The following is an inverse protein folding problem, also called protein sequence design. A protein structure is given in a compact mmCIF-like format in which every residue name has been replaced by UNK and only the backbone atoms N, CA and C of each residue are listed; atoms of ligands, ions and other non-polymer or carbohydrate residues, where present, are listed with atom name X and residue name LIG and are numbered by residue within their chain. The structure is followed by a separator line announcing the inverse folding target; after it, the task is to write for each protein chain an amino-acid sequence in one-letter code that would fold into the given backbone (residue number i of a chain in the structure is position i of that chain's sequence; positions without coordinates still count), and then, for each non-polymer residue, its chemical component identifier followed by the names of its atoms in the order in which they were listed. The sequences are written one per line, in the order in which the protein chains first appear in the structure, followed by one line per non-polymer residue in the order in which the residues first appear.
data_IF_332521447225
#
_entry.id   IF_332521447225
#
_cell.length_a   1.000
_cell.length_b   1.000
_cell.length_c   1.000
_cell.angle_alpha   90.00
_cell.angle_beta   90.00
_cell.angle_gamma   90.00
#
_symmetry.space_group_name_H-M   'P 1'
#
loop_
_entity.id
_entity.type
_entity.pdbx_description
1 polymer ?
#
# COMPACT_ATOMS: atom_id res chain seq x y z
N UNK A 1 25.84 -4.93 -25.09
CA UNK A 1 25.68 -4.13 -23.66
C UNK A 1 24.76 -5.84 -23.37
N UNK A 2 24.32 -6.64 -22.41
CA UNK A 2 23.73 -7.32 -21.92
C UNK A 2 23.01 -6.54 -21.38
N UNK A 3 21.77 -5.87 -21.28
CA UNK A 3 20.47 -5.95 -20.80
C UNK A 3 20.35 -6.41 -19.31
N UNK A 4 20.64 -5.45 -18.22
CA UNK A 4 20.65 -6.12 -16.86
C UNK A 4 19.29 -6.81 -17.01
N UNK A 5 19.39 -7.94 -15.97
CA UNK A 5 17.84 -9.15 -15.58
C UNK A 5 17.04 -8.30 -15.30
N UNK A 6 15.16 -7.91 -15.66
CA UNK A 6 14.07 -7.75 -14.72
C UNK A 6 13.99 -8.18 -13.99
N UNK A 7 14.12 -7.60 -12.85
CA UNK A 7 13.68 -8.41 -11.51
C UNK A 7 12.71 -8.60 -11.36
N UNK A 8 11.74 -10.12 -10.95
CA UNK A 8 10.71 -10.44 -11.27
C UNK A 8 9.52 -9.84 -10.75
N UNK A 9 9.88 -8.77 -9.29
CA UNK A 9 8.79 -8.34 -9.20
C UNK A 9 8.07 -7.17 -10.21
N UNK A 10 9.27 -6.24 -11.52
CA UNK A 10 9.20 -5.33 -12.46
C UNK A 10 9.03 -6.48 -13.58
N UNK A 11 8.60 -7.38 -13.66
CA UNK A 11 8.29 -8.77 -15.21
C UNK A 11 6.61 -8.21 -15.25
N UNK A 12 6.03 -8.17 -16.66
CA UNK A 12 5.50 -8.48 -17.16
C UNK A 12 4.56 -9.80 -16.52
N UNK A 13 5.69 -11.17 -16.99
CA UNK A 13 4.81 -12.67 -16.22
C UNK A 13 4.05 -12.12 -14.96
N UNK A 14 4.81 -11.60 -13.78
CA UNK A 14 4.56 -11.31 -12.62
C UNK A 14 3.11 -10.14 -12.47
N UNK A 15 2.93 -9.41 -13.67
CA UNK A 15 1.96 -8.40 -13.33
C UNK A 15 0.60 -9.67 -14.05
N UNK A 16 0.51 -10.16 -15.29
CA UNK A 16 0.05 -11.41 -15.76
C UNK A 16 -0.82 -12.39 -14.87
N UNK A 17 0.17 -12.39 -14.07
CA UNK A 17 0.14 -13.63 -12.47
C UNK A 17 -1.35 -12.82 -11.57
N UNK A 18 -0.33 -11.71 -11.43
CA UNK A 18 -1.37 -10.78 -10.58
C UNK A 18 -2.45 -10.68 -10.73
N UNK A 19 -2.89 -10.31 -12.14
CA UNK A 19 -3.94 -10.12 -13.08
C UNK A 19 -5.19 -11.11 -12.84
N UNK A 20 -4.50 -12.68 -12.51
CA UNK A 20 -5.42 -13.81 -11.66
C UNK A 20 -5.94 -13.56 -11.20
N UNK A 21 -5.67 -12.48 -9.85
CA UNK A 21 -6.22 -12.48 -8.53
C UNK A 21 -7.84 -12.29 -8.78
N UNK A 22 -8.73 -13.00 -7.58
CA UNK A 22 -9.86 -12.80 -7.46
C UNK A 22 -10.34 -10.96 -7.29
N UNK A 23 -9.63 -10.56 -6.64
CA UNK A 23 -9.57 -9.14 -6.06
C UNK A 23 -8.67 -8.08 -6.80
N UNK A 24 -8.28 -8.67 -7.78
CA UNK A 24 -6.77 -7.57 -8.96
C UNK A 24 -7.66 -6.48 -9.01
N UNK A 25 -9.28 -6.19 -9.66
CA UNK A 25 -9.83 -5.05 -9.86
C UNK A 25 -9.68 -3.83 -9.01
N UNK A 26 -10.33 -4.65 -7.94
CA UNK A 26 -10.50 -3.46 -6.19
C UNK A 26 -9.24 -3.22 -5.39
N UNK A 27 -8.40 -4.26 -5.57
CA UNK A 27 -6.43 -3.88 -5.52
C UNK A 27 -6.07 -2.70 -6.28
N UNK A 28 -6.50 -2.58 -7.10
CA UNK A 28 -6.54 -1.20 -8.78
C UNK A 28 -6.64 0.08 -8.29
N UNK A 29 -8.43 -0.32 -7.80
CA UNK A 29 -8.79 0.22 -7.62
C UNK A 29 -8.05 1.69 -6.16
N UNK A 30 -8.10 0.61 -5.22
CA UNK A 30 -7.06 1.25 -3.83
C UNK A 30 -5.67 1.58 -4.14
N UNK A 31 -5.43 0.96 -5.05
CA UNK A 31 -4.10 1.95 -4.87
C UNK A 31 -4.08 3.20 -6.07
N UNK A 32 -4.72 2.92 -6.58
CA UNK A 32 -5.02 4.69 -7.28
C UNK A 32 -5.97 5.65 -6.68
N UNK A 33 -6.79 4.98 -5.39
CA UNK A 33 -7.19 6.36 -4.27
C UNK A 33 -6.03 6.41 -3.70
N UNK A 34 -4.74 5.94 -3.02
CA UNK A 34 -4.34 5.72 -2.09
C UNK A 34 -3.43 7.24 -2.80
N UNK A 35 -2.90 6.89 -4.11
CA UNK A 35 -2.21 7.80 -4.78
C UNK A 35 -2.80 8.82 -5.22
N UNK A 36 -4.13 9.11 -5.62
CA UNK A 36 -4.87 10.58 -5.53
C UNK A 36 -5.20 10.99 -4.21
N UNK A 37 -4.70 10.71 -2.81
CA UNK A 37 -4.43 11.31 -1.61
C UNK A 37 -3.14 11.66 -1.48
N UNK A 38 -2.37 10.65 -1.95
CA UNK A 38 -0.62 10.83 -1.90
C UNK A 38 -0.34 11.89 -2.74
N UNK A 39 -0.65 12.67 -3.98
CA UNK A 39 -0.42 13.25 -4.48
C UNK A 39 -1.42 13.43 -5.84
N UNK A 40 -1.18 15.12 -6.15
CA UNK A 40 -2.22 16.11 -6.50
C UNK A 40 -1.92 15.32 -8.86
N UNK A 41 -0.75 14.70 -8.96
CA UNK A 41 -0.47 14.13 -10.28
C UNK A 41 0.76 13.19 -9.85
N UNK A 42 -0.15 12.10 -10.10
CA UNK A 42 0.88 10.81 -9.57
C UNK A 42 1.66 10.35 -10.72
N UNK A 43 1.12 10.68 -11.55
CA UNK A 43 1.69 10.55 -13.06
C UNK A 43 2.99 10.97 -13.38
N UNK A 44 2.96 12.44 -12.82
CA UNK A 44 4.06 13.15 -12.89
C UNK A 44 4.99 12.98 -12.31
N UNK A 45 5.03 12.32 -11.08
CA UNK A 45 5.88 11.48 -9.98
C UNK A 45 6.02 10.21 -10.38
N UNK A 46 5.97 9.31 -10.85
CA UNK A 46 6.23 7.59 -11.06
C UNK A 46 7.78 8.07 -10.87
N UNK A 47 8.20 6.49 -10.98
CA UNK A 47 9.43 6.04 -10.14
C UNK A 47 10.40 6.93 -9.38
N UNK A 48 10.36 8.59 -9.60
CA UNK A 48 10.96 9.42 -9.16
C UNK A 48 10.37 9.78 -7.28
N UNK A 49 8.81 9.68 -6.88
CA UNK A 49 8.87 9.98 -5.93
C UNK A 49 7.67 8.62 -5.55
N UNK A 50 7.21 7.72 -6.07
CA UNK A 50 6.63 6.50 -5.87
C UNK A 50 6.86 5.52 -6.87
N UNK A 51 6.73 4.04 -6.35
CA UNK A 51 7.08 2.91 -7.26
C UNK A 51 5.86 1.91 -6.75
N UNK A 52 5.67 1.00 -7.33
CA UNK A 52 4.96 0.16 -7.63
C UNK A 52 5.67 -1.56 -7.78
N UNK A 53 5.18 -2.75 -7.02
CA UNK A 53 5.99 -3.66 -7.57
C UNK A 53 4.42 -5.05 -7.68
N UNK A 54 4.85 -5.82 -8.60
CA UNK A 54 4.00 -7.25 -8.63
C UNK A 54 4.40 -8.33 -7.87
N UNK A 55 4.07 -9.21 -6.79
CA UNK A 55 4.22 -10.05 -6.44
C UNK A 55 5.78 -10.95 -5.50
N UNK A 56 5.91 -9.18 -4.89
CA UNK A 56 7.32 -9.02 -4.40
C UNK A 56 8.32 -10.57 -3.58
N UNK A 57 8.87 -11.18 -4.05
CA UNK A 57 9.50 -12.57 -2.98
C UNK A 57 9.51 -11.86 -1.34
N UNK A 58 9.72 -10.63 -0.77
CA UNK A 58 9.82 -10.63 0.47
C UNK A 58 8.62 -11.23 1.44
N UNK A 59 9.21 -11.63 2.44
CA UNK A 59 8.28 -12.14 3.38
C UNK A 59 7.70 -13.65 2.61
N UNK A 60 8.02 -14.21 1.76
CA UNK A 60 6.97 -15.15 0.94
C UNK A 60 7.36 -16.52 2.27
N UNK A 61 6.17 -17.29 2.24
CA UNK A 61 6.35 -18.70 2.63
C UNK A 61 5.52 -19.30 2.28
N UNK A 62 5.16 -20.81 2.47
CA UNK A 62 4.08 -21.62 1.95
C UNK A 62 2.72 -20.82 2.21
N UNK A 63 2.23 -20.51 3.48
CA UNK A 63 1.53 -19.96 4.04
C UNK A 63 1.16 -18.62 3.88
N UNK A 64 1.54 -17.90 3.14
CA UNK A 64 1.54 -16.07 2.44
C UNK A 64 2.36 -15.74 1.46
N UNK A 65 1.99 -14.62 1.15
CA UNK A 65 2.82 -13.91 0.00
C UNK A 65 2.21 -13.14 -0.17
N UNK A 66 2.63 -11.96 -0.60
CA UNK A 66 2.48 -10.23 -1.14
C UNK A 66 1.68 -10.28 -2.59
N UNK A 67 1.17 -9.97 -2.90
CA UNK A 67 0.44 -9.38 -3.98
C UNK A 67 0.62 -8.34 -4.67
N UNK A 68 1.39 -7.30 -3.76
CA UNK A 68 1.96 -6.19 -4.41
C UNK A 68 2.18 -5.65 -3.51
N UNK A 69 3.10 -4.23 -3.73
CA UNK A 69 3.38 -3.23 -2.55
C UNK A 69 3.73 -2.06 -3.52
N UNK A 70 3.15 -0.93 -2.89
CA UNK A 70 3.21 0.55 -2.87
C UNK A 70 4.71 1.09 -1.84
N UNK A 71 5.27 1.47 -2.53
CA UNK A 71 6.16 2.59 -2.22
C UNK A 71 6.13 4.06 -1.75
N UNK A 72 6.42 4.80 -1.26
CA UNK A 72 6.70 6.05 -1.45
C UNK A 72 7.80 6.52 -0.27
N UNK A 73 8.99 7.29 -1.63
CA UNK A 73 10.05 7.74 -0.86
C UNK A 73 10.77 6.22 -0.59
N UNK A 74 11.44 6.02 0.72
CA UNK A 74 11.91 4.98 1.22
C UNK A 74 10.74 4.38 1.83
N UNK A 75 10.18 4.44 1.65
CA UNK A 75 8.88 3.52 3.07
C UNK A 75 7.79 2.85 2.10
N UNK A 76 7.83 1.40 2.00
CA UNK A 76 5.95 0.76 1.76
C UNK A 76 5.38 1.53 2.69
N UNK A 77 4.25 2.13 1.65
CA UNK A 77 2.94 2.88 2.49
C UNK A 77 1.86 2.04 2.45
N UNK A 78 1.55 1.13 1.26
CA UNK A 78 0.28 0.26 1.09
C UNK A 78 0.75 -1.20 0.45
N UNK A 79 0.32 -2.30 1.05
CA UNK A 79 0.40 -3.22 0.59
C UNK A 79 -0.71 -4.60 0.77
N UNK A 80 -0.88 -5.55 0.18
CA UNK A 80 -1.85 -6.23 0.37
C UNK A 80 -0.64 -7.99 0.65
N UNK A 81 -1.23 -8.55 1.43
CA UNK A 81 -0.79 -10.43 1.37
C UNK A 81 -1.65 -11.13 1.41
N UNK A 82 -1.42 -11.99 0.43
CA UNK A 82 -2.39 -13.15 0.36
C UNK A 82 -1.97 -14.71 1.48
N UNK A 83 -2.51 -14.83 2.19
CA UNK A 83 -2.78 -16.01 3.27
C UNK A 83 -3.21 -17.08 2.48
N UNK A 84 -2.39 -18.81 2.65
CA UNK A 84 -2.92 -19.64 2.25
C UNK A 84 -3.04 -20.65 3.45
N UNK A 85 -4.11 -21.48 2.96
CA UNK A 85 -4.12 -23.11 3.45
C UNK A 85 -3.93 -24.06 2.29
N UNK A 86 -2.94 -25.07 2.45
CA UNK A 86 -2.78 -26.12 1.54
C UNK A 86 -2.90 -25.48 -0.24
N UNK A 87 -2.14 -23.94 0.18
CA UNK A 87 -1.98 -23.63 -1.59
C UNK A 87 -3.37 -22.90 -1.78
N UNK A 88 -4.50 -22.49 -1.03
CA UNK A 88 -5.30 -22.04 -1.58
C UNK A 88 -5.62 -20.71 -0.93
N UNK A 89 -6.06 -19.61 -1.26
CA UNK A 89 -6.12 -18.29 -1.03
C UNK A 89 -7.52 -18.22 0.29
N UNK A 90 -6.93 -18.11 1.58
CA UNK A 90 -8.28 -18.33 2.71
C UNK A 90 -8.30 -16.17 3.35
N UNK A 91 -7.73 -15.82 2.89
CA UNK A 91 -7.25 -14.42 3.72
C UNK A 91 -6.69 -13.25 3.00
N UNK A 92 -7.21 -12.16 2.63
CA UNK A 92 -6.11 -10.71 2.01
C UNK A 92 -5.88 -9.78 3.31
N UNK A 93 -5.12 -9.34 3.22
CA UNK A 93 -4.48 -8.68 4.21
C UNK A 93 -4.06 -7.26 3.95
N UNK A 94 -4.55 -6.14 4.08
CA UNK A 94 -4.54 -4.86 3.68
C UNK A 94 -3.74 -3.77 4.87
N UNK A 95 -2.45 -3.94 4.79
CA UNK A 95 -1.46 -2.84 5.48
C UNK A 95 -1.32 -1.51 4.78
N UNK A 96 -2.32 -0.53 5.20
CA UNK A 96 -1.73 0.72 4.94
C UNK A 96 -0.99 1.64 6.04
N UNK A 97 -0.22 3.10 5.60
CA UNK A 97 0.52 3.70 6.79
C UNK A 97 -0.07 5.10 6.04
N UNK A 98 -0.71 5.72 7.46
CA UNK A 98 -0.98 7.27 7.71
C UNK A 98 -0.42 7.89 8.48
N UNK A 99 -0.15 9.14 8.45
CA UNK A 99 0.28 10.05 9.78
C UNK A 99 -0.30 10.20 10.48
N UNK A 100 0.90 9.78 11.66
CA UNK A 100 -0.08 9.42 13.36
C UNK A 100 -0.45 10.50 13.61
N UNK A 101 0.16 11.59 13.66
CA UNK A 101 -0.48 13.08 14.42
C UNK A 101 -1.60 13.93 12.92
N UNK A 102 -1.62 13.39 12.03
CA UNK A 102 -2.95 13.83 11.18
C UNK A 102 -4.26 12.88 11.68
N UNK A 103 -3.81 11.79 11.61
CA UNK A 103 -4.75 10.72 12.22
C UNK A 103 -5.09 11.22 13.79
N UNK A 104 -4.12 11.15 14.70
CA UNK A 104 -4.50 11.86 15.89
C UNK A 104 -5.53 13.31 16.42
N UNK A 105 -4.80 14.19 15.30
CA UNK A 105 -5.74 15.65 15.57
C UNK A 105 -7.12 15.49 14.24
N UNK A 106 -7.09 14.38 13.70
CA UNK A 106 -8.58 14.34 12.89
C UNK A 106 -9.90 13.58 13.48
N UNK A 107 -9.21 12.90 14.44
CA UNK A 107 -10.15 12.05 15.20
C UNK A 107 -10.46 12.31 16.44
N UNK A 108 -9.49 13.12 16.78
CA UNK A 108 -9.50 13.52 18.69
C UNK A 108 -9.21 12.33 19.56
N UNK A 109 -8.68 11.23 19.03
CA UNK A 109 -8.16 9.93 20.01
C UNK A 109 -6.55 9.59 19.52
N UNK A 110 -6.03 8.89 20.50
CA UNK A 110 -4.83 8.89 20.38
C UNK A 110 -4.77 7.56 19.72
N UNK A 111 -3.86 7.18 19.24
CA UNK A 111 -3.23 5.79 18.14
C UNK A 111 -3.98 4.70 19.19
N UNK A 112 -3.53 4.68 20.07
CA UNK A 112 -3.85 3.48 21.44
C UNK A 112 -5.64 3.15 21.64
N UNK A 113 -6.28 4.95 21.56
CA UNK A 113 -7.92 4.65 22.03
C UNK A 113 -8.33 4.51 20.46
N UNK A 114 -8.00 4.57 19.44
CA UNK A 114 -8.45 4.23 17.99
C UNK A 114 -8.01 2.42 17.82
N UNK A 115 -6.74 2.14 18.31
CA UNK A 115 -6.66 0.85 18.38
C UNK A 115 -8.11 -0.49 19.40
N UNK A 116 -8.25 0.36 20.27
CA UNK A 116 -9.19 -0.08 22.03
C UNK A 116 -10.86 0.10 20.93
N UNK A 117 -11.30 1.06 20.30
CA UNK A 117 -12.19 1.30 19.38
C UNK A 117 -12.61 0.20 18.54
N UNK A 118 -11.62 0.06 17.79
CA UNK A 118 -11.59 -0.96 16.45
C UNK A 118 -10.88 -1.91 16.60
N UNK A 119 -11.41 -3.45 17.31
CA UNK A 119 -10.88 -3.89 17.32
C UNK A 119 -10.53 -5.11 16.41
N UNK A 120 -11.15 -5.06 15.08
CA UNK A 120 -11.00 -5.93 14.20
C UNK A 120 -9.85 -5.63 13.26
N UNK A 121 -8.97 -4.16 13.27
CA UNK A 121 -8.32 -3.49 12.92
C UNK A 121 -7.21 -3.32 13.34
N UNK A 122 -6.04 -4.04 12.64
CA UNK A 122 -4.21 -3.98 13.51
C UNK A 122 -3.84 -2.71 13.64
N UNK A 123 -4.74 -1.48 14.14
CA UNK A 123 -3.88 -0.17 14.12
C UNK A 123 -2.39 0.04 15.19
N UNK A 124 -1.46 0.48 14.88
CA UNK A 124 -0.37 0.40 15.40
C UNK A 124 0.65 1.76 15.30
N UNK A 125 1.43 2.29 16.07
CA UNK A 125 2.33 3.00 15.88
C UNK A 125 3.40 2.54 15.10
N UNK A 126 4.16 2.68 13.40
CA UNK A 126 5.22 2.35 12.99
C UNK A 126 6.39 2.33 13.60
N UNK A 127 7.48 1.25 13.69
CA UNK A 127 8.42 1.77 13.75
C UNK A 127 9.82 2.11 13.18
N UNK A 128 9.38 1.75 11.76
CA UNK A 128 10.13 2.47 10.59
C UNK A 128 10.80 3.73 10.78
N UNK A 129 12.05 3.72 10.88
CA UNK A 129 12.81 5.23 10.72
C UNK A 129 12.99 5.88 9.65
N UNK A 130 12.10 5.55 8.78
CA UNK A 130 11.57 6.28 7.59
C UNK A 130 9.78 7.28 7.97
N UNK A 131 9.63 6.56 8.83
CA UNK A 131 8.31 7.69 8.90
C UNK A 131 8.70 8.51 10.27
N UNK A 132 10.37 8.85 10.83
CA UNK A 132 10.61 9.44 11.78
C UNK A 132 9.73 9.93 13.37
N UNK A 133 8.74 8.67 13.41
CA UNK A 133 7.93 8.64 14.53
C UNK A 133 6.24 9.18 13.98
N UNK A 134 6.36 9.65 12.85
CA UNK A 134 4.83 9.51 12.77
C UNK A 134 4.42 9.29 11.71
N UNK A 135 4.31 8.12 11.83
CA UNK A 135 3.17 6.75 11.12
C UNK A 135 2.59 5.79 11.79
N UNK A 136 1.65 5.41 11.45
CA UNK A 136 0.54 4.32 12.23
C UNK A 136 0.09 3.60 10.78
N UNK A 137 0.78 2.21 11.32
CA UNK A 137 0.06 0.66 10.14
C UNK A 137 -1.22 0.76 10.66
N UNK A 138 -2.16 0.47 9.76
CA UNK A 138 -3.37 0.14 9.78
C UNK A 138 -3.34 -1.10 9.02
N UNK A 139 -3.85 -2.40 9.81
CA UNK A 139 -3.78 -3.40 9.14
C UNK A 139 -5.80 -4.02 8.83
N UNK A 140 -5.92 -4.41 7.97
CA UNK A 140 -7.26 -4.84 8.08
C UNK A 140 -7.30 -6.09 7.00
N UNK A 141 -8.43 -6.91 7.24
CA UNK A 141 -9.01 -8.21 6.64
C UNK A 141 -10.26 -7.61 5.16
N UNK A 142 -9.34 -8.30 4.19
CA UNK A 142 -10.51 -7.92 3.60
C UNK A 142 -11.77 -8.85 3.21
N UNK A 143 -11.78 -9.88 3.67
CA UNK A 143 -12.95 -10.75 3.58
C UNK A 143 -13.86 -10.33 4.82
N UNK A 144 -13.73 -10.12 5.81
CA UNK A 144 -14.43 -9.20 6.62
C UNK A 144 -14.90 -8.12 6.73
N UNK A 145 -16.11 -8.39 6.48
CA UNK A 145 -17.37 -7.16 6.25
C UNK A 145 -17.08 -6.13 7.51
N UNK A 146 -17.26 -6.74 8.85
CA UNK A 146 -17.11 -6.06 10.00
C UNK A 146 -15.64 -5.20 10.03
N UNK A 147 -14.79 -5.72 9.19
CA UNK A 147 -13.18 -5.10 9.69
C UNK A 147 -13.35 -3.71 8.62
N UNK A 148 -13.82 -3.95 7.63
CA UNK A 148 -14.09 -3.19 6.37
C UNK A 148 -14.79 -2.15 7.00
N UNK A 149 -15.88 -2.34 7.75
CA UNK A 149 -16.86 -1.06 8.43
C UNK A 149 -16.50 -0.38 9.19
N UNK A 150 -15.46 -0.93 10.12
CA UNK A 150 -14.81 -0.12 10.90
C UNK A 150 -13.34 0.50 10.38
N UNK A 151 -12.85 0.14 9.02
CA UNK A 151 -12.05 0.84 8.27
C UNK A 151 -12.19 1.65 7.61
N UNK A 152 -13.52 1.99 7.20
CA UNK A 152 -14.25 3.16 6.62
C UNK A 152 -14.69 4.14 7.47
N UNK A 153 -14.35 3.65 9.06
CA UNK A 153 -14.52 4.88 9.89
C UNK A 153 -13.73 5.88 10.22
N UNK A 154 -12.22 5.01 9.60
CA UNK A 154 -10.98 5.78 9.99
C UNK A 154 -10.81 6.65 8.66
N UNK A 155 -10.12 8.37 9.25
CA UNK A 155 -9.96 8.69 7.75
C UNK A 155 -8.24 8.60 6.98
N UNK A 156 -8.64 7.78 6.54
CA UNK A 156 -7.95 7.27 5.71
C UNK A 156 -8.13 7.37 3.95
N UNK A 157 -7.70 8.97 4.23
CA UNK A 157 -7.77 10.18 2.93
C UNK A 157 -6.48 10.91 3.06
N UNK A 158 -6.74 12.14 1.83
CA UNK A 158 -5.78 12.91 1.94
C UNK A 158 -5.50 13.72 2.30
N UNK A 159 -5.99 13.84 3.52
CA UNK A 159 -5.60 14.67 5.12
C UNK A 159 -4.86 13.88 6.23
N UNK A 160 -4.60 12.59 5.98
CA UNK A 160 -3.64 11.58 6.77
C UNK A 160 -2.19 10.79 5.81
N UNK A 161 -2.88 10.42 4.65
CA UNK A 161 -2.00 10.30 3.59
C UNK A 161 -0.84 11.10 3.51
N UNK A 162 -1.19 12.10 3.13
CA UNK A 162 -0.50 13.30 2.00
C UNK A 162 0.27 13.89 3.22
N UNK A 163 0.49 14.30 4.52
CA UNK A 163 1.73 14.36 5.51
C UNK A 163 2.87 13.55 5.27
N UNK A 164 2.13 12.36 5.48
CA UNK A 164 3.11 10.97 5.33
C UNK A 164 3.65 10.91 3.98
N UNK A 165 2.87 11.12 3.27
CA UNK A 165 4.00 11.30 1.46
C UNK A 165 4.67 12.03 1.41
N UNK A 166 4.23 13.46 1.76
CA UNK A 166 5.04 14.79 2.05
C UNK A 166 6.84 13.95 2.43
N UNK A 167 6.20 13.93 3.53
CA UNK A 167 7.52 13.64 4.56
C UNK A 167 8.12 12.65 3.97
N UNK A 168 7.80 11.43 3.36
CA UNK A 168 8.72 10.09 2.62
C UNK A 168 9.22 11.00 1.70
N UNK A 169 8.60 11.79 0.67
CA UNK A 169 9.61 12.09 -0.33
C UNK A 169 10.85 13.15 0.01
N UNK A 170 10.39 13.89 0.75
CA UNK A 170 11.56 14.60 1.50
C UNK A 170 12.71 14.24 1.82
N UNK A 171 12.58 12.62 2.01
CA UNK A 171 13.29 11.65 2.56
C UNK A 171 14.61 11.44 1.11
N UNK A 172 13.73 11.66 0.12
CA UNK A 172 14.14 11.08 -1.13
C UNK A 172 14.03 9.88 -1.71
N UNK A 173 14.41 9.64 -2.46
CA UNK A 173 14.62 7.90 -3.19
C UNK A 173 14.10 6.95 -2.45
N UNK A 174 13.76 5.93 -2.39
CA UNK A 174 13.88 4.58 -2.06
C UNK A 174 14.87 3.69 -2.96
N UNK A 175 15.05 2.47 -2.50
CA UNK A 175 15.99 1.76 -3.07
C UNK A 175 15.05 0.47 -4.34
N UNK A 176 14.16 0.88 -4.36
CA UNK A 176 12.70 0.52 -5.21
C UNK A 176 12.47 0.35 -6.36
N UNK A 177 13.35 1.11 -7.16
CA UNK A 177 13.20 1.68 -8.13
C UNK A 177 13.44 0.38 -9.49
N UNK A 178 14.45 -0.40 -8.51
CA UNK A 178 14.51 -1.99 -9.59
C UNK A 178 13.49 -2.46 -9.74
N UNK A 179 12.42 -2.95 -9.27
CA UNK A 179 11.25 -3.30 -8.67
C UNK A 179 10.69 -2.96 -9.19
N UNK A 180 10.41 -1.39 -9.82
CA UNK A 180 9.22 -1.21 -10.03
C UNK A 180 8.66 -1.73 -11.74
N UNK A 181 6.97 -2.13 -11.09
CA UNK A 181 6.64 -2.60 -12.10
C UNK A 181 5.41 -1.58 -13.43
N UNK A 182 6.01 -1.40 -14.29
CA UNK A 182 5.62 0.12 -15.14
C UNK A 182 4.23 -0.63 -16.31
N UNK A 183 4.16 -1.74 -16.52
CA UNK A 183 2.46 -2.10 -16.63
C UNK A 183 1.45 -2.12 -15.80
N UNK A 184 2.13 -2.82 -14.49
CA UNK A 184 1.00 -2.29 -13.06
C UNK A 184 1.04 -0.56 -12.82
N UNK A 185 1.71 0.03 -12.72
CA UNK A 185 1.46 1.32 -12.52
C UNK A 185 1.01 2.16 -13.55
N UNK A 186 1.25 2.09 -14.99
CA UNK A 186 0.26 2.23 -15.79
C UNK A 186 -1.14 2.40 -15.62
N UNK A 187 -1.55 0.79 -15.51
CA UNK A 187 -3.24 0.23 -15.00
C UNK A 187 -3.57 0.87 -14.38
N UNK A 188 -3.39 1.12 -12.74
CA UNK A 188 -3.37 2.02 -11.84
C UNK A 188 -3.70 3.55 -12.22
N UNK A 189 -2.71 3.95 -12.68
CA UNK A 189 -2.67 5.46 -13.14
C UNK A 189 -3.61 5.81 -13.87
N UNK A 190 -4.14 4.77 -15.33
CA UNK A 190 -5.81 4.98 -15.64
C UNK A 190 -6.75 4.79 -15.32
N UNK A 191 -6.89 4.67 -13.87
CA UNK A 191 -8.10 4.41 -13.01
C UNK A 191 -8.01 5.75 -12.11
N UNK A 192 -7.15 6.04 -12.25
CA UNK A 192 -7.37 7.29 -11.10
C UNK A 192 -7.74 8.61 -12.01
N UNK A 193 -7.60 8.68 -13.59
CA UNK A 193 -8.22 9.64 -14.01
C UNK A 193 -9.80 9.74 -14.47
N UNK A 194 -10.63 8.25 -14.18
CA UNK A 194 -11.75 7.99 -14.31
C UNK A 194 -12.61 8.92 -12.94
N UNK A 195 -11.60 9.47 -11.93
CA UNK A 195 -12.64 10.18 -10.32
C UNK A 195 -11.70 11.50 -11.11
N UNK A 196 -11.69 11.87 -11.65
CA UNK A 196 -11.16 13.53 -11.74
C UNK A 196 -12.32 14.22 -12.62
#
# INVERSE_FOLDING_TARGET
MSKAPVRPAASVENFERLQGDPLFEDLAELIAEVLSYAFDAPAAVEIEQWTISCLPSTNRSADRHRLFTLNIGPMEVLSVECHLVGGQPIEHVMSVFVSSSALESRTGCSIEELAAKHDLLGIRRTALASADGDGTMIDCSLEDSDALEQFAELPVDASTVRPLAEHLVAKGKGPFRQYHNPGFAKYVLERSVDHG
#
